data_IF_160132579838
#
_entry.id   IF_160132579838
#
_cell.length_a   1.000
_cell.length_b   1.000
_cell.length_c   1.000
_cell.angle_alpha   90.00
_cell.angle_beta   90.00
_cell.angle_gamma   90.00
#
_symmetry.space_group_name_H-M   'P 1'
#
loop_
_entity.id
_entity.type
_entity.pdbx_description
1 polymer ?
#
# COMPACT_ATOMS: atom_id res chain seq x y z
N UNK A 1 -72.43 25.76 7.17
CA UNK A 1 -71.54 24.48 7.22
C UNK A 1 -72.56 23.28 6.17
N UNK A 2 -71.63 22.55 5.30
CA UNK A 2 -70.34 21.71 5.56
C UNK A 2 -69.56 21.43 4.03
N UNK A 3 -68.10 22.19 4.15
CA UNK A 3 -67.53 21.74 2.64
C UNK A 3 -67.31 19.93 2.79
N UNK A 4 -67.53 19.46 1.56
CA UNK A 4 -66.97 18.25 0.88
C UNK A 4 -65.42 18.04 0.98
N UNK A 5 -65.41 17.73 1.66
CA UNK A 5 -63.60 17.09 1.59
C UNK A 5 -63.39 15.75 0.10
N UNK A 6 -62.58 16.19 -0.62
CA UNK A 6 -62.54 15.62 -2.03
C UNK A 6 -61.35 14.36 -1.65
N UNK A 7 -61.69 12.96 -1.56
CA UNK A 7 -60.70 12.07 -1.11
C UNK A 7 -59.24 12.15 -1.98
N UNK A 8 -58.69 12.00 -1.03
CA UNK A 8 -56.95 12.29 -1.72
C UNK A 8 -57.09 10.74 -2.68
N UNK A 9 -56.21 11.04 -3.77
CA UNK A 9 -56.18 9.76 -4.22
C UNK A 9 -55.00 8.67 -3.41
N UNK A 10 -55.94 7.47 -3.77
CA UNK A 10 -54.88 6.40 -3.11
C UNK A 10 -53.90 6.09 -4.09
N UNK A 11 -52.69 6.49 -4.13
CA UNK A 11 -51.26 5.53 -4.55
C UNK A 11 -51.59 4.58 -4.56
N UNK A 12 -52.29 3.33 -5.55
CA UNK A 12 -52.19 1.91 -4.67
C UNK A 12 -50.38 1.07 -5.39
N UNK A 13 -49.79 1.78 -4.27
CA UNK A 13 -48.51 1.14 -4.08
C UNK A 13 -48.49 -0.75 -4.24
N UNK A 14 -49.43 -0.93 -3.74
CA UNK A 14 -49.45 -2.44 -4.08
C UNK A 14 -49.60 -3.37 -5.10
N UNK A 15 -50.33 -2.90 -6.13
CA UNK A 15 -50.61 -2.59 -7.62
C UNK A 15 -49.26 -2.34 -8.64
N UNK A 16 -48.43 -1.30 -8.06
CA UNK A 16 -46.82 -1.17 -8.21
C UNK A 16 -45.87 -2.03 -7.99
N UNK A 17 -46.08 -2.45 -6.70
CA UNK A 17 -45.10 -3.52 -6.31
C UNK A 17 -45.48 -4.58 -7.04
N UNK A 18 -46.40 -5.57 -6.92
CA UNK A 18 -46.75 -6.42 -7.48
C UNK A 18 -46.23 -6.82 -9.03
N UNK A 19 -46.72 -5.92 -9.43
CA UNK A 19 -46.43 -5.96 -11.55
C UNK A 19 -44.95 -5.51 -11.70
N UNK A 20 -43.96 -5.21 -10.71
CA UNK A 20 -42.51 -4.77 -10.96
C UNK A 20 -41.53 -5.80 -9.59
N UNK A 21 -42.08 -6.39 -9.01
CA UNK A 21 -41.79 -7.90 -7.98
C UNK A 21 -40.29 -8.28 -8.55
N UNK A 22 -40.09 -8.59 -9.78
CA UNK A 22 -39.08 -8.75 -10.60
C UNK A 22 -37.92 -8.12 -9.89
N UNK A 23 -38.00 -7.02 -10.46
CA UNK A 23 -36.87 -5.77 -10.58
C UNK A 23 -36.71 -5.24 -8.91
N UNK A 24 -37.84 -5.10 -8.09
CA UNK A 24 -37.42 -4.94 -6.33
C UNK A 24 -36.76 -6.17 -6.21
N UNK A 25 -36.60 -7.64 -6.59
CA UNK A 25 -35.95 -8.28 -6.45
C UNK A 25 -34.59 -8.44 -6.60
N UNK A 26 -34.74 -7.69 -8.36
CA UNK A 26 -33.22 -7.59 -8.36
C UNK A 26 -32.09 -6.87 -7.87
N UNK A 27 -32.96 -5.79 -7.44
CA UNK A 27 -32.44 -4.60 -6.59
C UNK A 27 -32.07 -4.96 -5.14
N UNK A 28 -32.72 -6.08 -4.81
CA UNK A 28 -32.72 -6.81 -3.47
C UNK A 28 -30.95 -7.26 -3.61
N UNK A 29 -30.80 -8.65 -4.55
CA UNK A 29 -30.35 -9.08 -5.08
C UNK A 29 -28.75 -8.06 -5.29
N UNK A 30 -28.95 -6.74 -5.84
CA UNK A 30 -27.89 -6.32 -5.83
C UNK A 30 -27.44 -5.53 -4.38
N UNK A 31 -28.43 -4.70 -3.84
CA UNK A 31 -28.13 -4.28 -2.50
C UNK A 31 -27.12 -4.80 -1.77
N UNK A 32 -28.17 -6.70 -1.65
CA UNK A 32 -26.64 -7.76 -0.94
C UNK A 32 -25.47 -7.90 -1.24
N UNK A 33 -25.34 -8.22 -2.63
CA UNK A 33 -23.99 -7.76 -3.56
C UNK A 33 -22.94 -6.79 -2.78
N UNK A 34 -23.53 -5.46 -2.48
CA UNK A 34 -23.19 -4.03 -2.10
C UNK A 34 -22.58 -4.22 -0.89
N UNK A 35 -23.60 -4.70 0.08
CA UNK A 35 -23.11 -5.13 1.44
C UNK A 35 -22.24 -5.72 1.81
N UNK A 36 -21.74 -7.14 1.01
CA UNK A 36 -21.17 -8.31 0.64
C UNK A 36 -19.70 -7.11 0.56
N UNK A 37 -19.81 -6.86 -0.63
CA UNK A 37 -18.61 -6.01 -1.31
C UNK A 37 -17.65 -4.81 -0.13
N UNK A 38 -18.74 -4.12 0.37
CA UNK A 38 -18.53 -2.81 0.95
C UNK A 38 -17.44 -3.67 2.34
N UNK A 39 -17.97 -4.52 2.69
CA UNK A 39 -17.51 -5.17 4.12
C UNK A 39 -15.87 -5.96 3.60
N UNK A 40 -15.87 -6.92 2.56
CA UNK A 40 -14.60 -7.10 2.40
C UNK A 40 -13.68 -6.35 1.82
N UNK A 41 -14.33 -4.98 1.41
CA UNK A 41 -13.11 -3.56 1.33
C UNK A 41 -12.65 -3.11 2.35
N UNK A 42 -13.69 -3.02 3.16
CA UNK A 42 -13.21 -2.20 4.53
C UNK A 42 -12.06 -3.49 5.26
N UNK A 43 -12.79 -4.56 5.34
CA UNK A 43 -11.45 -5.35 6.05
C UNK A 43 -9.86 -5.41 4.84
N UNK A 44 -10.10 -5.57 3.83
CA UNK A 44 -8.92 -4.76 2.75
C UNK A 44 -8.44 -4.27 3.08
N UNK A 45 -8.56 -2.26 3.34
CA UNK A 45 -7.95 -1.50 3.44
C UNK A 45 -7.40 -1.08 4.69
N UNK A 46 -8.19 -1.91 5.63
CA UNK A 46 -7.31 -2.07 7.06
C UNK A 46 -6.45 -3.17 6.65
N UNK A 47 -6.34 -4.02 6.29
CA UNK A 47 -4.99 -5.12 6.22
C UNK A 47 -3.81 -3.94 5.36
N UNK A 48 -4.01 -3.66 4.22
CA UNK A 48 -2.76 -2.64 3.26
C UNK A 48 -2.81 -1.78 4.73
N UNK A 49 -3.25 -0.98 5.27
CA UNK A 49 -2.14 -0.18 6.22
C UNK A 49 -1.28 -0.61 7.28
N UNK A 50 -2.03 -1.76 7.37
CA UNK A 50 -0.80 -3.11 8.33
C UNK A 50 0.19 -3.54 7.51
N UNK A 51 0.15 -3.60 6.39
CA UNK A 51 1.15 -4.42 5.62
C UNK A 51 2.00 -3.13 5.50
N UNK A 52 1.51 -1.78 4.90
CA UNK A 52 2.27 -0.68 4.28
C UNK A 52 2.82 0.01 5.73
N UNK A 53 2.74 -0.27 6.95
CA UNK A 53 3.54 0.17 8.14
C UNK A 53 4.33 -0.52 8.61
N UNK A 54 4.59 -1.97 8.32
CA UNK A 54 5.57 -3.35 7.97
C UNK A 54 6.23 -2.93 6.83
N UNK A 55 6.00 -2.41 5.63
CA UNK A 55 6.72 -2.45 4.87
C UNK A 55 7.96 -0.96 5.18
N UNK A 56 7.36 -0.28 5.72
CA UNK A 56 8.01 1.19 6.14
C UNK A 56 9.03 0.93 7.15
N UNK A 57 8.96 -0.51 8.45
CA UNK A 57 9.84 -0.40 9.50
C UNK A 57 10.61 -1.53 8.48
N UNK A 58 10.52 -2.41 8.02
CA UNK A 58 11.33 -2.52 7.07
C UNK A 58 12.52 -1.94 5.93
N UNK A 59 12.13 -0.82 5.60
CA UNK A 59 12.81 0.08 4.55
C UNK A 59 13.88 0.90 5.30
N UNK A 60 13.10 1.09 6.97
CA UNK A 60 13.84 1.93 7.92
C UNK A 60 15.46 0.87 8.25
N UNK A 61 15.19 -0.37 8.41
CA UNK A 61 15.71 -1.20 9.10
C UNK A 61 16.72 -1.42 7.56
N UNK A 62 16.58 -1.54 6.22
CA UNK A 62 17.13 -1.57 5.40
C UNK A 62 18.18 -0.29 5.07
N UNK A 63 17.38 0.77 4.98
CA UNK A 63 18.49 2.18 4.98
C UNK A 63 19.55 2.66 6.24
N UNK A 64 18.91 2.15 7.38
CA UNK A 64 20.02 2.13 8.57
C UNK A 64 21.06 1.24 8.17
N UNK A 65 21.04 -0.39 8.09
CA UNK A 65 22.03 -1.03 7.62
C UNK A 65 22.59 -0.92 6.35
N UNK A 66 22.36 -0.22 5.75
CA UNK A 66 22.55 0.23 4.38
C UNK A 66 23.88 1.53 4.61
N UNK A 67 23.42 2.34 5.88
CA UNK A 67 23.98 3.70 6.08
C UNK A 67 25.39 3.03 7.16
N UNK A 68 25.01 2.03 7.98
CA UNK A 68 25.99 1.43 8.30
C UNK A 68 27.33 0.41 7.14
N UNK A 69 27.09 0.12 7.03
CA UNK A 69 27.86 -0.42 5.57
C UNK A 69 28.45 0.49 4.68
N UNK A 70 27.66 1.90 4.29
CA UNK A 70 28.60 2.76 3.63
C UNK A 70 29.62 2.99 4.58
N UNK A 71 28.97 3.78 6.23
CA UNK A 71 30.10 4.05 7.44
C UNK A 71 31.05 3.24 7.45
N UNK A 72 31.11 2.10 7.53
CA UNK A 72 32.16 0.84 7.75
C UNK A 72 33.13 0.72 6.20
N UNK A 73 32.30 1.15 4.90
CA UNK A 73 33.03 1.23 3.55
C UNK A 73 33.55 2.33 3.46
N UNK A 74 33.24 3.50 4.26
CA UNK A 74 33.90 4.42 3.94
C UNK A 74 35.46 4.74 4.44
N UNK A 75 36.21 5.01 2.92
CA UNK A 75 37.69 4.90 2.26
C UNK A 75 38.69 5.54 3.73
N UNK A 76 37.92 6.80 4.18
CA UNK A 76 39.11 7.06 5.88
C UNK A 76 38.76 6.21 6.82
N UNK A 77 37.70 5.47 6.86
CA UNK A 77 38.17 4.30 8.50
C UNK A 77 38.48 3.43 8.05
N UNK A 78 38.33 2.96 6.68
CA UNK A 78 38.55 1.31 6.18
C UNK A 78 40.34 1.93 6.49
N UNK A 79 40.46 3.14 6.24
CA UNK A 79 42.55 3.28 6.46
C UNK A 79 42.79 3.65 7.56
N UNK A 80 42.09 4.10 8.36
CA UNK A 80 42.56 4.21 9.90
C UNK A 80 42.38 2.72 10.69
N UNK A 81 41.28 1.91 10.04
CA UNK A 81 41.02 0.37 10.82
C UNK A 81 42.96 -0.48 10.18
N UNK A 82 43.04 -0.29 8.66
CA UNK A 82 43.94 -1.05 8.38
C UNK A 82 45.01 -0.45 8.44
N UNK A 83 45.37 0.56 9.19
CA UNK A 83 46.58 1.55 9.98
C UNK A 83 47.51 1.01 10.35
N UNK A 84 47.09 -0.02 11.62
CA UNK A 84 47.31 -0.79 12.72
C UNK A 84 48.19 -1.94 11.79
N UNK A 85 47.50 -2.86 10.87
CA UNK A 85 48.47 -3.62 10.25
C UNK A 85 49.43 -3.13 8.98
N UNK A 86 49.92 -1.98 9.13
CA UNK A 86 50.71 -1.09 8.39
C UNK A 86 50.47 -0.80 7.18
N UNK A 87 49.85 -0.91 6.50
CA UNK A 87 48.99 -0.44 5.03
C UNK A 87 48.62 1.08 5.25
N UNK A 88 49.30 2.05 3.94
CA UNK A 88 49.26 2.91 3.97
C UNK A 88 48.38 3.51 2.26
N UNK A 89 47.63 4.62 2.91
CA UNK A 89 46.98 4.79 1.36
C UNK A 89 47.91 5.47 0.26
N UNK A 90 48.31 4.87 -0.77
CA UNK A 90 49.08 5.19 -2.11
C UNK A 90 47.80 6.42 -2.68
N UNK A 91 49.10 7.74 -2.55
CA UNK A 91 48.27 8.95 -3.01
C UNK A 91 48.55 8.88 -4.66
N UNK A 92 48.95 8.24 -5.19
CA UNK A 92 49.71 8.37 -6.90
C UNK A 92 48.67 7.40 -7.69
N UNK A 93 48.95 7.78 -8.54
CA UNK A 93 48.21 7.71 -9.91
C UNK A 93 48.26 5.83 -9.80
N UNK A 94 47.33 5.18 -10.64
CA UNK A 94 47.12 3.84 -10.50
C UNK A 94 48.30 3.18 -11.69
N UNK A 95 49.45 2.17 -11.16
CA UNK A 95 49.88 1.94 -11.77
C UNK A 95 49.34 0.68 -12.79
N UNK A 96 49.47 1.04 -13.89
CA UNK A 96 48.90 0.14 -15.13
C UNK A 96 49.88 -1.04 -14.75
N UNK A 97 49.72 -2.78 -14.48
CA UNK A 97 49.96 -3.61 -14.84
C UNK A 97 49.92 -3.92 -16.18
N UNK A 98 51.10 -4.01 -16.76
CA UNK A 98 51.12 -4.41 -18.12
C UNK A 98 51.92 -6.12 -18.03
N UNK A 99 50.91 -6.85 -18.26
CA UNK A 99 51.79 -7.90 -18.24
C UNK A 99 51.96 -8.14 -19.75
N UNK A 100 53.49 -8.55 -19.39
CA UNK A 100 54.29 -9.08 -20.40
C UNK A 100 54.09 -10.68 -20.52
N UNK A 101 53.43 -10.51 -21.87
CA UNK A 101 53.17 -12.31 -22.63
C UNK A 101 54.63 -12.36 -22.71
N UNK A 102 54.83 -13.69 -21.72
CA UNK A 102 56.48 -14.73 -22.52
C UNK A 102 55.95 -15.51 -23.85
#
# INVERSE_FOLDING_TARGET
MAARRKAGRSFDLSTFILNNLGFLAFLGGLALLYIGNAHYAEYNVRRIQVLEDEIKEKRWLYMSLQSENMYNGLRSEVVENVREDGLRMHRGKPKKLVVGSK
#
